data_IF_288787182729
#
_entry.id   IF_288787182729
#
_cell.length_a   1.000
_cell.length_b   1.000
_cell.length_c   1.000
_cell.angle_alpha   90.00
_cell.angle_beta   90.00
_cell.angle_gamma   90.00
#
_symmetry.space_group_name_H-M   'P 1'
#
loop_
_entity.id
_entity.type
_entity.pdbx_description
1 polymer ?
#
# COMPACT_ATOMS: atom_id res chain seq x y z
N UNK A 1 -0.49 12.39 16.63
CA UNK A 1 -0.25 12.00 14.81
C UNK A 1 -1.11 10.87 14.47
N UNK A 2 -1.80 10.23 15.52
CA UNK A 2 -3.30 9.54 14.61
C UNK A 2 -4.10 10.73 13.19
N UNK A 3 -4.82 11.50 14.54
CA UNK A 3 -5.74 12.37 14.10
C UNK A 3 -5.21 13.36 13.19
N UNK A 4 -3.77 13.87 13.20
CA UNK A 4 -3.48 14.53 11.88
C UNK A 4 -3.36 13.65 10.44
N UNK A 5 -3.20 12.19 10.53
CA UNK A 5 -2.89 11.03 9.59
C UNK A 5 -4.69 11.46 9.15
N UNK A 6 -5.77 10.92 10.17
CA UNK A 6 -7.31 10.81 9.89
C UNK A 6 -7.75 11.95 8.96
N UNK A 7 -7.20 13.37 9.59
CA UNK A 7 -7.55 14.54 8.83
C UNK A 7 -7.37 14.44 7.73
N UNK A 8 -5.94 14.25 7.23
CA UNK A 8 -5.35 14.55 5.96
C UNK A 8 -6.03 13.76 4.89
N UNK A 9 -6.82 12.14 5.74
CA UNK A 9 -7.41 11.32 5.22
C UNK A 9 -8.25 11.31 4.26
N UNK A 10 -9.25 12.07 4.91
CA UNK A 10 -10.91 12.58 5.04
C UNK A 10 -10.74 13.61 3.91
N UNK A 11 -9.62 14.51 3.55
CA UNK A 11 -9.52 15.20 2.71
C UNK A 11 -9.00 14.97 1.14
N UNK A 12 -9.05 12.97 0.90
CA UNK A 12 -8.81 13.24 -0.02
C UNK A 12 -9.93 12.47 -0.61
N UNK A 13 -10.35 13.10 -2.23
CA UNK A 13 -11.03 12.77 -2.72
C UNK A 13 -11.75 11.25 -3.00
N UNK A 14 -12.93 10.96 -3.10
CA UNK A 14 -13.15 9.57 -3.51
C UNK A 14 -13.12 9.52 -5.17
N UNK A 15 -12.82 8.35 -5.98
CA UNK A 15 -12.92 8.20 -6.92
C UNK A 15 -14.40 7.08 -7.56
N UNK A 16 -14.53 7.39 -8.50
CA UNK A 16 -15.81 6.73 -9.03
C UNK A 16 -15.25 5.68 -9.46
N UNK A 17 -16.47 4.62 -9.16
CA UNK A 17 -16.32 3.26 -9.01
C UNK A 17 -16.06 2.65 -10.59
N UNK A 18 -15.22 1.32 -10.54
CA UNK A 18 -15.27 0.75 -11.96
C UNK A 18 -15.70 -0.47 -11.78
N UNK A 19 -16.39 -1.45 -13.38
CA UNK A 19 -16.27 -2.23 -12.92
C UNK A 19 -15.46 -3.66 -12.82
N UNK A 20 -14.57 -3.36 -11.96
CA UNK A 20 -13.30 -4.29 -12.01
C UNK A 20 -13.55 -4.94 -10.85
N UNK A 21 -12.91 -6.36 -10.75
CA UNK A 21 -12.54 -7.13 -9.78
C UNK A 21 -12.21 -6.30 -8.41
N UNK A 22 -12.17 -5.94 -7.26
CA UNK A 22 -11.41 -5.40 -6.24
C UNK A 22 -10.57 -6.06 -5.35
N UNK A 23 -9.41 -5.43 -4.79
CA UNK A 23 -8.52 -6.14 -3.47
C UNK A 23 -8.61 -4.74 -2.69
N UNK A 24 -8.49 -5.34 -1.35
CA UNK A 24 -8.02 -4.20 -0.25
C UNK A 24 -6.63 -4.06 0.18
N UNK A 25 -5.50 -3.51 0.34
CA UNK A 25 -4.54 -4.16 0.84
C UNK A 25 -4.34 -2.94 2.33
N UNK A 26 -3.48 -3.74 2.82
CA UNK A 26 -3.52 -3.09 4.09
C UNK A 26 -1.87 -2.39 4.55
N UNK A 27 -2.03 -1.20 4.51
CA UNK A 27 -0.54 -0.03 5.18
C UNK A 27 -1.02 -0.06 6.01
N UNK A 28 -0.09 -1.42 6.96
CA UNK A 28 0.19 -1.09 8.27
C UNK A 28 1.56 -0.63 8.95
N UNK A 29 0.71 0.25 10.11
CA UNK A 29 2.01 0.90 10.89
C UNK A 29 2.46 0.14 12.12
N UNK A 30 3.97 0.22 12.02
CA UNK A 30 4.60 0.14 13.89
C UNK A 30 5.17 0.59 13.94
N UNK A 31 5.72 0.66 15.55
CA UNK A 31 6.14 1.73 15.90
C UNK A 31 5.24 3.46 15.95
N UNK A 32 4.16 3.24 15.39
CA UNK A 32 3.33 3.99 15.94
C UNK A 32 2.71 4.45 16.91
N UNK A 33 2.80 5.91 17.56
CA UNK A 33 2.30 6.87 18.62
C UNK A 33 3.04 8.29 19.14
N UNK A 34 2.51 8.66 20.10
CA UNK A 34 2.79 10.16 20.63
C UNK A 34 4.66 10.30 20.85
N UNK A 35 5.05 9.23 21.36
CA UNK A 35 6.40 9.11 21.83
C UNK A 35 7.48 8.31 20.40
N UNK A 36 7.39 7.76 19.73
CA UNK A 36 7.60 7.10 18.71
C UNK A 36 7.50 8.03 17.56
N UNK A 37 9.01 8.53 17.51
CA UNK A 37 9.51 9.47 16.21
C UNK A 37 9.56 9.02 14.79
N UNK A 38 9.30 8.12 14.10
CA UNK A 38 9.62 7.32 12.93
C UNK A 38 8.37 6.20 13.10
N UNK A 39 7.65 5.89 12.40
CA UNK A 39 6.46 4.74 12.20
C UNK A 39 7.25 4.11 10.54
N UNK A 40 6.94 2.89 11.03
CA UNK A 40 7.50 2.00 10.04
C UNK A 40 6.25 1.22 9.20
N UNK A 41 6.21 1.01 7.95
CA UNK A 41 5.55 0.41 7.14
C UNK A 41 5.85 -1.07 7.04
N UNK A 42 5.07 -2.10 6.98
CA UNK A 42 4.88 -3.23 7.03
C UNK A 42 5.05 -3.71 5.88
N UNK A 43 5.91 -4.54 5.05
CA UNK A 43 5.62 -5.35 3.65
C UNK A 43 5.63 -6.86 3.82
N UNK A 44 5.43 -7.52 3.21
CA UNK A 44 5.33 -8.72 2.30
C UNK A 44 6.41 -9.09 1.23
N UNK A 45 7.14 -10.23 0.89
CA UNK A 45 7.93 -10.64 0.00
C UNK A 45 6.87 -11.69 -0.18
N UNK A 46 6.75 -12.05 -1.25
CA UNK A 46 5.31 -13.48 -1.85
C UNK A 46 6.96 -14.19 -2.24
N UNK A 47 6.09 -15.56 -1.86
CA UNK A 47 6.69 -16.63 -1.85
C UNK A 47 7.32 -16.73 -3.70
N UNK A 48 8.26 -17.16 -3.70
CA UNK A 48 8.88 -17.59 -5.06
C UNK A 48 8.07 -18.83 -5.61
N UNK A 49 7.67 -19.49 -5.20
CA UNK A 49 7.14 -20.77 -5.96
C UNK A 49 5.42 -20.56 -5.84
N UNK A 50 4.98 -19.05 -5.94
CA UNK A 50 3.72 -18.67 -6.38
C UNK A 50 3.59 -18.75 -8.02
N UNK A 51 2.33 -19.33 -8.50
CA UNK A 51 1.69 -18.92 -10.16
C UNK A 51 1.84 -17.20 -10.35
N UNK A 52 1.77 -16.19 -9.68
CA UNK A 52 1.29 -14.93 -9.61
C UNK A 52 2.31 -14.02 -8.79
N UNK A 53 3.13 -13.17 -9.20
CA UNK A 53 2.94 -12.20 -8.60
C UNK A 53 5.05 -13.07 -7.53
N UNK A 54 5.62 -13.76 -8.12
CA UNK A 54 6.74 -14.67 -7.43
C UNK A 54 7.52 -13.65 -7.06
N UNK A 55 7.66 -13.65 -5.53
CA UNK A 55 8.95 -12.84 -5.36
C UNK A 55 8.99 -11.25 -5.35
N UNK A 56 7.58 -10.70 -5.54
CA UNK A 56 7.78 -9.40 -5.19
C UNK A 56 7.60 -8.96 -4.37
N UNK A 57 7.47 -7.46 -3.35
CA UNK A 57 7.40 -6.58 -2.65
C UNK A 57 5.95 -6.48 -2.34
N UNK A 58 4.58 -6.57 -1.38
CA UNK A 58 3.55 -6.00 -1.76
C UNK A 58 3.42 -5.28 0.10
N UNK A 59 2.15 -4.63 -0.06
CA UNK A 59 1.51 -5.07 1.52
C UNK A 59 0.88 -6.19 1.47
N UNK A 60 0.23 -6.83 2.88
CA UNK A 60 -0.57 -7.66 2.98
C UNK A 60 -1.78 -7.11 2.25
N UNK A 61 -2.40 -8.24 1.68
CA UNK A 61 -3.90 -8.09 1.54
C UNK A 61 -4.41 -9.03 0.11
N UNK A 62 -5.53 -8.80 -0.81
CA UNK A 62 -6.37 -9.72 -1.36
C UNK A 62 -7.14 -9.57 -1.97
N UNK A 63 -7.90 -10.05 -2.82
CA UNK A 63 -9.14 -9.95 -3.40
C UNK A 63 -10.03 -9.62 -2.79
N UNK A 64 -11.13 -9.26 -2.56
CA UNK A 64 -12.57 -9.34 -2.27
C UNK A 64 -13.51 -10.65 -2.48
N UNK A 65 -13.96 -10.80 -1.37
CA UNK A 65 -14.24 -12.28 -1.33
C UNK A 65 -15.63 -11.81 -0.65
N UNK A 66 -16.65 -12.74 -1.60
CA UNK A 66 -18.50 -12.75 -1.09
C UNK A 66 -18.67 -12.58 0.97
N UNK A 67 -18.14 -13.58 1.59
CA UNK A 67 -18.02 -13.01 2.68
C UNK A 67 -17.22 -12.03 3.26
N UNK A 68 -16.73 -11.33 2.85
CA UNK A 68 -15.92 -9.68 3.25
C UNK A 68 -17.27 -8.76 3.29
N UNK A 69 -17.84 -8.20 4.44
CA UNK A 69 -18.42 -6.95 4.70
C UNK A 69 -18.32 -5.76 4.27
N UNK A 70 -17.14 -5.93 3.77
CA UNK A 70 -16.84 -4.82 2.94
C UNK A 70 -14.98 -4.78 2.42
N UNK A 71 -14.38 -3.64 1.72
CA UNK A 71 -13.16 -3.87 1.18
C UNK A 71 -12.21 -3.88 2.60
N UNK A 72 -12.41 -2.80 3.57
CA UNK A 72 -11.39 -3.21 4.86
C UNK A 72 -11.38 -4.30 5.43
N UNK A 73 -12.80 -4.95 5.52
CA UNK A 73 -12.59 -6.10 6.00
C UNK A 73 -11.57 -7.39 5.54
N UNK A 74 -11.71 -7.25 3.93
CA UNK A 74 -10.54 -8.06 2.89
C UNK A 74 -9.16 -7.73 3.24
N UNK A 75 -8.62 -6.41 3.51
CA UNK A 75 -7.67 -6.06 3.73
C UNK A 75 -7.39 -6.32 5.35
N UNK A 76 -7.95 -6.66 5.87
CA UNK A 76 -7.58 -7.47 7.23
C UNK A 76 -7.48 -8.65 7.32
N UNK A 77 -8.32 -9.10 6.83
CA UNK A 77 -9.10 -11.01 6.52
C UNK A 77 -7.41 -11.57 6.38
N UNK A 78 -7.31 -10.92 5.09
CA UNK A 78 -5.89 -11.46 4.15
C UNK A 78 -4.50 -10.92 4.99
N UNK A 79 -4.44 -9.64 5.37
CA UNK A 79 -3.40 -9.81 6.73
C UNK A 79 -3.21 -10.20 7.65
N UNK A 80 -4.38 -11.01 8.24
CA UNK A 80 -4.64 -12.09 9.15
C UNK A 80 -4.08 -13.74 8.72
N UNK A 81 -4.36 -13.49 7.82
CA UNK A 81 -4.24 -14.71 7.10
C UNK A 81 -2.20 -14.86 6.26
N UNK A 82 -2.28 -13.95 5.50
CA UNK A 82 -0.36 -14.01 5.51
C UNK A 82 0.36 -13.58 6.22
N UNK A 83 0.24 -12.90 7.79
CA UNK A 83 1.07 -12.35 8.40
C UNK A 83 0.68 -12.54 9.87
N UNK A 84 -0.56 -12.95 10.00
CA UNK A 84 -1.08 -13.32 11.64
C UNK A 84 -1.24 -11.43 12.32
N UNK A 85 -1.53 -10.45 11.74
CA UNK A 85 -1.83 -9.15 12.28
C UNK A 85 -3.22 -9.56 13.02
N UNK A 86 -3.60 -9.40 14.68
CA UNK A 86 -4.69 -9.19 14.74
C UNK A 86 -5.58 -8.20 14.78
N UNK A 87 -6.51 -8.63 13.96
CA UNK A 87 -7.61 -7.34 13.93
C UNK A 87 -7.95 -6.45 14.89
N UNK A 88 -8.10 -6.70 16.35
CA UNK A 88 -8.27 -6.02 17.27
C UNK A 88 -7.19 -5.67 17.66
N UNK A 89 -5.50 -5.71 17.45
CA UNK A 89 -4.39 -4.55 17.55
C UNK A 89 -4.58 -3.74 16.46
N UNK A 90 -5.48 -3.47 15.52
CA UNK A 90 -5.39 -2.11 14.32
C UNK A 90 -6.43 -1.19 14.90
N UNK A 91 -5.79 -0.10 14.86
CA UNK A 91 -6.64 1.12 14.98
C UNK A 91 -6.44 1.84 13.28
N UNK A 92 -7.70 1.66 12.64
CA UNK A 92 -7.92 2.21 11.54
C UNK A 92 -7.81 3.69 11.38
N UNK A 93 -7.14 3.89 10.55
CA UNK A 93 -6.85 5.34 10.09
C UNK A 93 -7.10 6.12 9.07
N UNK A 94 -7.93 5.58 8.27
CA UNK A 94 -8.73 5.94 6.64
C UNK A 94 -8.23 5.07 5.70
N UNK A 95 -8.48 5.56 4.39
CA UNK A 95 -7.82 5.13 3.06
C UNK A 95 -7.31 5.72 2.12
N UNK A 96 -6.56 5.54 0.81
CA UNK A 96 -6.08 6.41 -0.27
C UNK A 96 -7.04 5.84 -1.34
N UNK A 97 -7.00 6.59 -2.18
CA UNK A 97 -7.75 6.60 -4.06
C UNK A 97 -7.30 5.35 -4.09
N UNK A 98 -8.03 4.33 -4.74
CA UNK A 98 -7.85 3.05 -5.58
C UNK A 98 -6.89 3.38 -6.26
N UNK A 99 -6.02 2.68 -6.77
CA UNK A 99 -5.06 2.13 -7.88
C UNK A 99 -5.73 0.90 -8.56
N UNK A 100 -5.65 1.43 -10.64
CA UNK A 100 -5.56 -0.17 -11.13
C UNK A 100 -4.45 -0.58 -11.68
N UNK A 101 -4.49 -1.59 -11.13
CA UNK A 101 -3.04 -2.56 -11.37
C UNK A 101 -3.43 -3.15 -12.92
N UNK A 102 -2.13 -4.21 -13.66
CA UNK A 102 -1.79 -4.06 -14.83
C UNK A 102 -2.84 -5.32 -14.80
N UNK A 103 -3.31 -5.90 -14.30
CA UNK A 103 -4.75 -6.86 -14.65
C UNK A 103 -6.14 -6.47 -14.23
N UNK A 104 -6.05 -5.05 -14.16
CA UNK A 104 -7.32 -4.08 -14.05
C UNK A 104 -8.49 -4.62 -12.52
N UNK A 105 -7.29 -4.82 -11.73
CA UNK A 105 -8.18 -5.34 -10.57
C UNK A 105 -7.99 -3.24 -9.75
N UNK A 106 -8.49 -3.23 -9.10
CA UNK A 106 -9.17 -1.65 -8.31
C UNK A 106 -8.07 -2.23 -7.20
N UNK A 107 -7.30 -1.79 -6.47
CA UNK A 107 -6.59 -2.07 -5.28
C UNK A 107 -6.79 -0.60 -4.61
N UNK A 108 -7.78 -1.26 -3.66
CA UNK A 108 -7.71 -0.27 -2.11
C UNK A 108 -7.13 -0.94 -1.13
N UNK A 109 -6.45 0.80 -0.75
CA UNK A 109 -5.10 1.10 0.07
C UNK A 109 -6.57 1.33 1.28
N UNK A 110 -6.29 0.41 2.43
CA UNK A 110 -6.36 1.06 3.28
C UNK A 110 -5.04 1.58 4.80
N UNK A 111 -4.80 2.10 5.64
CA UNK A 111 -4.23 2.92 6.49
C UNK A 111 -4.74 2.55 7.84
N UNK A 112 -3.79 1.16 9.03
CA UNK A 112 -4.36 1.53 10.05
C UNK A 112 -2.59 1.41 10.71
N UNK A 113 -3.04 1.75 12.23
CA UNK A 113 -1.78 1.33 13.33
C UNK A 113 -2.18 0.59 14.14
N UNK A 114 -0.95 -0.64 13.94
CA UNK A 114 -0.83 -0.96 15.10
C UNK A 114 -0.72 -0.36 16.99
N UNK A 115 -1.57 -0.99 17.69
CA UNK A 115 -1.89 -0.22 19.27
C UNK A 115 -0.65 -0.56 19.78
N UNK A 116 -0.02 -2.20 19.68
CA UNK A 116 0.90 -3.15 20.22
C UNK A 116 1.37 -3.47 19.39
N UNK A 117 2.51 -4.12 19.60
CA UNK A 117 3.82 -4.57 19.48
C UNK A 117 3.49 -6.00 19.36
N UNK A 118 3.39 -6.60 17.86
CA UNK A 118 3.12 -8.07 17.69
C UNK A 118 4.26 -8.67 17.34
N UNK A 119 4.56 -10.18 16.92
CA UNK A 119 4.92 -10.71 16.26
C UNK A 119 4.16 -11.56 15.12
N UNK A 120 5.00 -11.18 13.61
CA UNK A 120 4.31 -11.86 12.72
C UNK A 120 4.23 -13.15 12.24
N UNK A 121 3.58 -13.98 11.94
CA UNK A 121 4.31 -15.57 11.28
C UNK A 121 3.98 -15.10 9.79
N UNK A 122 4.44 -15.67 8.70
CA UNK A 122 4.63 -15.65 7.43
C UNK A 122 3.72 -16.64 7.29
N UNK A 123 2.28 -17.17 6.67
CA UNK A 123 1.94 -17.93 6.05
C UNK A 123 2.75 -18.74 4.70
N UNK A 124 2.27 -19.73 3.94
CA UNK A 124 3.07 -20.47 3.07
C UNK A 124 3.02 -19.50 2.05
N UNK A 125 2.20 -18.38 1.51
CA UNK A 125 2.40 -17.66 0.66
C UNK A 125 3.24 -16.80 0.85
N UNK A 126 4.09 -16.16 1.99
CA UNK A 126 4.80 -15.19 2.53
C UNK A 126 6.27 -15.19 2.84
N UNK A 127 7.15 -15.18 1.57
CA UNK A 127 8.92 -15.45 1.83
C UNK A 127 9.44 -14.94 2.85
N UNK A 128 9.07 -13.80 3.18
CA UNK A 128 9.44 -13.11 4.52
C UNK A 128 8.57 -11.79 4.56
N UNK A 129 8.43 -11.26 6.04
CA UNK A 129 7.64 -9.98 6.65
C UNK A 129 9.29 -9.08 6.41
N UNK A 130 8.77 -8.02 6.32
CA UNK A 130 10.06 -6.51 6.68
C UNK A 130 9.23 -5.39 7.05
N UNK A 131 9.87 -4.25 7.50
CA UNK A 131 9.48 -3.23 8.32
C UNK A 131 10.61 -1.80 7.42
N UNK A 132 9.80 -0.81 6.75
CA UNK A 132 10.45 0.28 6.78
C UNK A 132 10.68 1.00 6.97
N UNK A 133 10.86 2.17 7.43
CA UNK A 133 10.72 3.84 8.11
C UNK A 133 10.27 4.36 7.40
N UNK A 134 9.56 4.95 8.12
CA UNK A 134 8.97 6.43 7.23
C UNK A 134 9.65 7.13 6.37
N UNK A 135 10.65 7.68 7.67
CA UNK A 135 11.87 8.46 7.09
C UNK A 135 12.38 7.85 6.24
N UNK A 136 12.48 6.78 6.10
CA UNK A 136 13.72 6.07 4.67
C UNK A 136 12.77 6.81 3.30
N UNK A 137 11.63 6.05 2.98
CA UNK A 137 10.83 6.22 1.81
C UNK A 137 10.66 7.76 1.76
N UNK A 138 10.26 8.47 2.43
CA UNK A 138 10.67 10.17 2.73
C UNK A 138 11.78 10.72 2.29
N UNK A 139 13.00 10.10 2.26
CA UNK A 139 13.77 10.69 1.58
C UNK A 139 14.22 10.51 0.37
N UNK A 140 14.31 11.42 -0.80
CA UNK A 140 14.13 11.24 -1.89
C UNK A 140 16.01 10.84 -2.50
N UNK A 141 16.93 10.90 -1.62
CA UNK A 141 18.40 10.21 -1.99
C UNK A 141 18.15 8.75 -1.82
N UNK A 142 16.76 8.17 -1.28
CA UNK A 142 16.88 6.36 -1.17
C UNK A 142 15.52 5.79 -2.18
N UNK A 143 15.30 6.87 -3.15
CA UNK A 143 14.74 6.60 -4.26
C UNK A 143 15.50 6.73 -5.70
N UNK A 144 14.98 5.79 -5.98
CA UNK A 144 15.00 5.57 -7.83
C UNK A 144 14.13 5.92 -8.62
N UNK A 145 14.15 6.70 -9.52
CA UNK A 145 13.00 7.02 -9.99
C UNK A 145 12.97 5.88 -11.56
N UNK A 146 12.14 5.14 -11.75
CA UNK A 146 11.43 4.90 -12.36
C UNK A 146 10.42 5.30 -13.58
N UNK A 147 11.11 5.30 -14.56
CA UNK A 147 9.92 6.23 -15.97
C UNK A 147 9.63 5.21 -16.83
N UNK A 148 8.04 4.83 -17.26
CA UNK A 148 7.21 3.78 -18.00
C UNK A 148 6.11 4.49 -18.68
N UNK A 149 6.09 4.90 -20.32
CA UNK A 149 5.17 5.43 -20.71
C UNK A 149 3.68 4.54 -20.79
N UNK A 150 2.92 5.25 -20.45
CA UNK A 150 1.45 4.82 -19.91
C UNK A 150 0.31 5.98 -20.93
N UNK A 151 0.01 5.47 -22.21
CA UNK A 151 -1.33 5.84 -23.07
C UNK A 151 -0.67 7.25 -23.54
N UNK A 152 0.40 7.24 -23.57
CA UNK A 152 1.55 8.40 -24.28
C UNK A 152 2.04 9.57 -23.47
N UNK A 153 1.51 8.95 -22.21
CA UNK A 153 2.29 10.30 -21.15
C UNK A 153 3.70 9.63 -20.71
N UNK A 154 4.91 9.84 -20.33
CA UNK A 154 5.75 9.51 -19.69
C UNK A 154 5.41 9.51 -18.33
N UNK A 155 5.30 8.88 -17.57
CA UNK A 155 4.63 8.47 -15.98
C UNK A 155 6.25 8.50 -14.93
N UNK A 156 6.08 9.05 -14.14
CA UNK A 156 7.61 8.63 -13.16
C UNK A 156 7.05 8.44 -12.00
N UNK A 157 7.80 7.22 -11.26
CA UNK A 157 7.04 6.79 -9.89
C UNK A 157 8.51 6.76 -9.23
N UNK A 158 9.08 6.84 -7.72
CA UNK A 158 9.85 6.50 -7.41
C UNK A 158 9.94 5.32 -6.68
N UNK A 159 10.98 4.79 -6.48
CA UNK A 159 11.08 3.10 -6.31
C UNK A 159 12.10 3.25 -5.14
N UNK A 160 11.88 2.02 -3.97
CA UNK A 160 12.97 2.12 -3.33
C UNK A 160 13.85 0.54 -3.15
N UNK A 161 15.18 0.84 -2.97
CA UNK A 161 15.98 -0.30 -2.61
C UNK A 161 16.46 -0.63 -1.04
N UNK A 162 15.52 -1.78 -0.51
CA UNK A 162 16.04 -1.78 1.27
C UNK A 162 16.11 -2.92 1.34
N UNK A 163 17.54 -2.75 2.10
CA UNK A 163 18.51 -4.30 2.14
C UNK A 163 18.12 -4.86 1.22
N UNK A 164 17.56 -6.22 1.19
CA UNK A 164 17.40 -6.96 -0.34
C UNK A 164 16.39 -6.87 -0.96
N UNK A 165 15.33 -5.99 -1.03
CA UNK A 165 13.77 -5.74 -1.14
C UNK A 165 13.74 -4.38 -2.35
N UNK A 166 13.15 -4.96 -3.18
CA UNK A 166 12.83 -3.57 -4.22
C UNK A 166 11.44 -3.35 -4.26
N UNK A 167 10.96 -2.05 -3.57
CA UNK A 167 10.01 -1.60 -4.09
C UNK A 167 9.49 -1.06 -4.86
N UNK A 168 8.51 -1.78 -5.55
CA UNK A 168 8.51 -1.14 -7.46
C UNK A 168 7.06 -1.16 -7.62
N UNK A 169 6.40 -0.71 -8.81
CA UNK A 169 5.52 -0.91 -9.43
C UNK A 169 4.12 -0.40 -8.92
N UNK A 170 3.13 -1.30 -8.56
CA UNK A 170 1.93 -0.77 -7.82
C UNK A 170 2.21 -0.40 -6.19
N UNK A 171 3.08 -1.26 -5.72
CA UNK A 171 3.09 -0.83 -4.36
C UNK A 171 4.15 0.30 -4.21
N UNK A 172 5.03 0.36 -4.95
CA UNK A 172 5.90 1.79 -4.64
C UNK A 172 4.87 3.12 -5.27
N UNK A 173 3.63 3.11 -5.98
CA UNK A 173 2.63 3.78 -6.21
C UNK A 173 1.96 4.48 -4.35
N UNK A 174 1.25 3.08 -4.45
CA UNK A 174 0.77 3.54 -3.32
C UNK A 174 1.57 3.87 -2.05
N UNK A 175 2.78 3.30 -1.85
CA UNK A 175 3.82 3.86 -0.74
C UNK A 175 4.20 5.44 -1.29
N UNK A 176 4.32 5.60 -2.16
CA UNK A 176 4.26 7.18 -2.69
C UNK A 176 3.69 8.51 -2.43
N UNK A 177 2.31 7.72 -2.78
CA UNK A 177 1.13 8.60 -2.10
C UNK A 177 0.58 8.43 -0.71
N UNK A 178 1.02 7.69 -0.10
CA UNK A 178 1.02 7.48 1.08
C UNK A 178 2.02 8.66 1.92
N UNK A 179 3.16 8.59 1.31
CA UNK A 179 4.36 9.26 1.70
C UNK A 179 4.09 10.99 1.65
N UNK A 180 3.22 10.90 0.37
CA UNK A 180 2.82 12.61 -0.03
C UNK A 180 1.82 12.71 0.73
N UNK A 181 0.79 12.43 0.89
CA UNK A 181 -0.62 12.62 1.59
C UNK A 181 -0.61 12.80 3.30
N UNK A 182 0.42 11.83 3.84
CA UNK A 182 0.00 11.67 5.39
C UNK A 182 0.90 11.76 6.09
N UNK A 183 2.41 11.58 5.42
CA UNK A 183 3.85 12.70 6.08
C UNK A 183 4.21 13.94 5.24
N UNK A 184 3.52 14.47 4.74
CA UNK A 184 3.94 15.78 3.91
C UNK A 184 5.18 15.69 3.05
N UNK A 185 5.62 14.31 2.42
CA UNK A 185 6.66 13.82 1.58
C UNK A 185 6.88 14.85 0.51
N UNK A 186 7.69 14.54 -0.66
CA UNK A 186 8.02 15.29 -1.87
C UNK A 186 8.45 13.77 -2.80
N UNK A 187 8.07 12.87 -2.66
CA UNK A 187 8.37 11.48 -3.50
C UNK A 187 8.17 12.07 -5.03
N UNK A 188 8.72 11.54 -5.94
CA UNK A 188 8.20 11.86 -6.83
C UNK A 188 7.06 10.38 -7.48
N UNK A 189 5.57 11.44 -7.81
CA UNK A 189 4.61 10.13 -8.54
C UNK A 189 3.17 10.78 -9.20
N UNK A 190 3.79 10.61 -10.31
CA UNK A 190 2.52 11.32 -10.98
C UNK A 190 1.61 10.79 -11.01
N UNK A 191 0.56 10.39 -10.00
CA UNK A 191 -0.60 9.83 -9.91
C UNK A 191 -1.58 10.60 -10.46
N UNK A 192 -1.57 11.56 -10.92
CA UNK A 192 -2.38 12.37 -11.62
C UNK A 192 -2.79 11.54 -13.56
N UNK A 193 -1.56 11.45 -13.82
CA UNK A 193 -1.81 10.92 -14.99
C UNK A 193 -1.72 9.30 -14.96
N UNK A 194 -1.65 8.31 -13.73
CA UNK A 194 -2.13 7.28 -13.59
C UNK A 194 -3.06 7.00 -13.76
N UNK A 195 -3.87 8.03 -12.60
CA UNK A 195 -5.20 8.25 -12.91
C UNK A 195 -6.12 7.99 -14.18
N UNK A 196 -5.59 9.43 -14.90
CA UNK A 196 -6.21 9.88 -15.97
C UNK A 196 -6.45 8.77 -17.13
N UNK A 197 -5.28 7.67 -17.23
CA UNK A 197 -5.24 6.82 -17.96
C UNK A 197 -6.14 5.72 -17.95
N UNK A 198 -6.67 5.72 -16.72
CA UNK A 198 -7.89 4.69 -16.25
C UNK A 198 -8.99 5.18 -16.41
N UNK A 199 -9.55 6.47 -16.84
CA UNK A 199 -11.12 7.17 -16.82
C UNK A 199 -11.07 6.85 -18.93
N UNK A 200 -9.86 7.11 -19.14
CA UNK A 200 -10.76 7.32 -21.14
C UNK A 200 -10.36 5.59 -21.40
N UNK A 201 -10.13 4.89 -20.80
CA UNK A 201 -10.53 3.41 -21.34
C UNK A 201 -11.98 3.04 -21.47
N UNK A 202 -12.80 3.70 -20.76
CA UNK A 202 -14.24 3.13 -20.34
C UNK A 202 -15.16 3.98 -21.33
N UNK A 203 -14.76 4.81 -21.63
CA UNK A 203 -15.95 5.84 -22.98
C UNK A 203 -15.68 5.64 -24.39
#
# INVERSE_FOLDING_TARGET
>A
MAELIKEKLDLVKELEETPFPKAGVLIALKNFGEYKKDPHIIFTKRSSKLSSHPGEVSFPGGKFEEQDSNLLATAVRESEEEIGIKKLNLEHLGKLPYLISKHNIEVHPFIAALKEDQEFIANEEIESIFTVPVSYLKNNQNAHIHEFNRQNHNVRISTWHYNEYVIWGLTAMIAAEFINTCFDGNVIADMDLIRKGNVNKYR
#
